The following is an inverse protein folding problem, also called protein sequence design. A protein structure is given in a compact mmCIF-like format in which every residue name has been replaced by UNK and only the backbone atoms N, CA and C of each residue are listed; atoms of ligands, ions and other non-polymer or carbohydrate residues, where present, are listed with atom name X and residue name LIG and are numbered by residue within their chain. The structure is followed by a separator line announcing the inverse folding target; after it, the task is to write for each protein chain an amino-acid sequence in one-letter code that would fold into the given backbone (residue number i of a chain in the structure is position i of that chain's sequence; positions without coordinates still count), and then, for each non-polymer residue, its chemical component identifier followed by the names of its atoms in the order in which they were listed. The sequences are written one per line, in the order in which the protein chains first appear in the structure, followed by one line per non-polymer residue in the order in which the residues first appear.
data_IF_881249556257
#
_entry.id   IF_881249556257
#
_cell.length_a   1.000
_cell.length_b   1.000
_cell.length_c   1.000
_cell.angle_alpha   90.00
_cell.angle_beta   90.00
_cell.angle_gamma   90.00
#
_symmetry.space_group_name_H-M   'P 1'
#
loop_
_entity.id
_entity.type
_entity.pdbx_description
1 polymer ?
#
# COMPACT_ATOMS: atom_id res chain seq x y z
N UNK A 1 -28.42 22.22 -46.52
CA UNK A 1 -28.25 21.26 -45.56
C UNK A 1 -26.25 20.60 -45.84
N UNK A 2 -25.59 20.87 -44.95
CA UNK A 2 -24.39 20.32 -45.47
C UNK A 2 -23.61 20.74 -44.21
N UNK A 3 -23.56 19.76 -43.37
CA UNK A 3 -22.56 18.96 -42.02
C UNK A 3 -21.46 20.08 -41.91
N UNK A 4 -21.72 20.80 -40.63
CA UNK A 4 -20.78 21.78 -39.70
C UNK A 4 -20.03 20.21 -38.69
N UNK A 5 -19.21 19.23 -39.05
CA UNK A 5 -18.45 18.64 -38.36
C UNK A 5 -17.13 18.91 -38.23
N UNK A 6 -16.33 19.62 -38.32
CA UNK A 6 -14.48 19.74 -37.76
C UNK A 6 -14.31 20.98 -36.99
N UNK A 7 -14.80 21.30 -36.48
CA UNK A 7 -14.86 22.07 -35.15
C UNK A 7 -14.19 21.50 -33.67
N UNK A 8 -14.05 20.66 -33.61
CA UNK A 8 -13.66 19.93 -32.21
C UNK A 8 -12.49 19.31 -31.74
N UNK A 9 -11.49 19.32 -33.05
CA UNK A 9 -10.35 18.24 -33.05
C UNK A 9 -9.07 18.91 -32.45
N UNK A 10 -9.20 20.67 -33.16
CA UNK A 10 -8.48 21.55 -32.74
C UNK A 10 -8.12 22.24 -31.17
N UNK A 11 -8.96 21.89 -30.68
CA UNK A 11 -9.24 22.60 -29.17
C UNK A 11 -8.35 22.03 -28.46
N UNK A 12 -8.11 20.71 -28.42
CA UNK A 12 -7.51 19.54 -27.74
C UNK A 12 -5.38 20.35 -27.48
N UNK A 13 -5.65 20.08 -29.02
CA UNK A 13 -3.85 20.17 -29.41
C UNK A 13 -3.58 21.56 -29.17
N UNK A 14 -4.65 22.89 -29.27
CA UNK A 14 -4.26 24.31 -29.26
C UNK A 14 -4.35 25.12 -27.36
N UNK A 15 -4.44 23.59 -26.78
CA UNK A 15 -5.02 24.14 -25.07
C UNK A 15 -3.25 23.51 -25.34
N UNK A 16 -2.93 21.98 -25.45
CA UNK A 16 -1.29 22.10 -24.95
C UNK A 16 -0.79 22.87 -25.40
N UNK A 17 -0.30 23.72 -26.65
CA UNK A 17 0.35 24.13 -26.98
C UNK A 17 0.28 25.87 -26.13
N UNK A 18 -0.73 26.64 -25.23
CA UNK A 18 -0.87 27.98 -24.44
C UNK A 18 -0.23 27.24 -22.97
N UNK A 19 -0.73 25.40 -22.58
CA UNK A 19 -0.18 25.25 -21.30
C UNK A 19 0.86 25.18 -21.01
N UNK A 20 2.06 24.99 -22.00
CA UNK A 20 3.38 24.81 -21.19
C UNK A 20 3.97 26.35 -20.85
N UNK A 21 3.13 27.52 -20.99
CA UNK A 21 3.35 28.85 -20.78
C UNK A 21 3.47 28.80 -19.08
N UNK A 22 2.80 28.09 -18.55
CA UNK A 22 2.72 28.60 -17.36
C UNK A 22 3.39 27.35 -16.34
N UNK A 23 4.59 27.19 -16.71
CA UNK A 23 5.80 26.34 -16.30
C UNK A 23 5.13 24.95 -15.01
N UNK A 24 3.99 24.16 -15.29
CA UNK A 24 3.76 23.09 -14.44
C UNK A 24 3.35 22.02 -16.25
N UNK A 25 3.91 20.61 -15.95
CA UNK A 25 3.89 20.05 -16.83
C UNK A 25 2.49 18.83 -16.05
N UNK A 26 1.60 18.92 -16.76
CA UNK A 26 1.26 18.17 -16.82
C UNK A 26 1.42 16.55 -17.65
N UNK A 27 1.26 15.59 -16.62
CA UNK A 27 1.60 13.72 -16.64
C UNK A 27 0.79 13.12 -16.91
N UNK A 28 0.31 12.01 -17.93
CA UNK A 28 -0.68 11.51 -18.15
C UNK A 28 -0.56 10.13 -16.69
N UNK A 29 -1.84 10.07 -16.15
CA UNK A 29 -2.25 8.89 -14.90
C UNK A 29 -3.27 7.89 -15.47
N UNK A 30 -3.14 6.41 -15.09
CA UNK A 30 -4.21 5.78 -14.91
C UNK A 30 -4.52 5.57 -13.45
N UNK A 31 -5.56 5.96 -12.90
CA UNK A 31 -6.10 5.80 -11.32
C UNK A 31 -6.98 4.59 -11.18
N UNK A 32 -6.83 3.97 -10.48
CA UNK A 32 -7.83 3.10 -10.27
C UNK A 32 -9.20 3.68 -9.14
N UNK A 33 -9.93 3.39 -9.63
CA UNK A 33 -11.31 3.72 -8.90
C UNK A 33 -12.31 2.54 -8.74
N UNK A 34 -11.94 1.13 -8.52
CA UNK A 34 -12.79 0.22 -7.94
C UNK A 34 -11.77 -1.15 -7.93
N UNK A 35 -12.49 -1.96 -6.77
CA UNK A 35 -11.54 -3.13 -6.82
C UNK A 35 -10.83 -2.81 -5.57
N UNK A 36 -9.84 -3.79 -5.05
CA UNK A 36 -8.58 -4.18 -4.16
C UNK A 36 -7.89 -2.89 -4.11
N UNK A 37 -7.56 -2.52 -4.99
CA UNK A 37 -6.36 -0.99 -5.27
C UNK A 37 -6.78 0.29 -5.19
N UNK A 38 -8.18 0.63 -5.31
CA UNK A 38 -9.24 1.88 -5.49
C UNK A 38 -8.01 2.88 -4.83
N UNK A 39 -7.79 3.98 -5.52
CA UNK A 39 -7.07 5.38 -5.38
C UNK A 39 -5.49 4.95 -5.87
N UNK A 40 -4.78 3.88 -6.31
CA UNK A 40 -3.77 3.48 -6.86
C UNK A 40 -3.42 4.04 -8.01
N UNK A 41 -2.32 4.85 -8.37
CA UNK A 41 -1.90 5.82 -9.49
C UNK A 41 -1.31 5.31 -10.36
N UNK A 42 -0.50 5.18 -12.07
CA UNK A 42 0.12 4.71 -12.67
C UNK A 42 0.19 5.81 -13.58
N UNK A 43 1.56 6.17 -13.28
CA UNK A 43 2.37 6.94 -14.24
C UNK A 43 2.12 6.42 -15.77
N UNK A 44 1.76 7.16 -17.03
CA UNK A 44 1.94 6.40 -18.07
C UNK A 44 3.15 7.41 -19.00
N UNK A 45 3.68 8.28 -18.31
CA UNK A 45 4.51 9.28 -19.01
C UNK A 45 5.79 8.67 -19.68
N UNK A 46 5.97 8.69 -21.05
CA UNK A 46 7.32 8.40 -21.88
C UNK A 46 7.28 6.15 -21.99
N UNK A 47 6.19 5.82 -21.70
CA UNK A 47 6.19 4.34 -21.28
C UNK A 47 5.00 3.55 -21.82
N UNK A 48 5.05 2.41 -22.84
CA UNK A 48 4.15 1.51 -22.79
C UNK A 48 4.18 1.10 -22.24
N UNK A 49 2.57 0.53 -21.46
CA UNK A 49 2.24 -0.13 -20.56
C UNK A 49 1.26 -1.79 -21.03
N UNK A 50 1.35 -2.48 -20.26
CA UNK A 50 0.62 -3.77 -20.75
C UNK A 50 -0.28 -3.92 -18.89
N UNK A 51 -1.54 -4.22 -18.71
CA UNK A 51 -2.29 -4.13 -18.23
C UNK A 51 -3.09 -5.87 -18.05
N UNK A 52 -3.06 -6.54 -17.08
CA UNK A 52 -3.49 -7.99 -16.75
C UNK A 52 -3.16 -8.75 -15.39
N UNK A 53 -3.42 -9.60 -15.15
CA UNK A 53 -3.26 -10.32 -14.46
C UNK A 53 -1.91 -11.23 -14.27
N UNK A 54 -1.56 -11.32 -15.35
CA UNK A 54 -0.01 -11.90 -15.13
C UNK A 54 0.88 -11.08 -14.24
N UNK A 55 1.40 -11.18 -13.34
CA UNK A 55 2.19 -10.67 -12.81
C UNK A 55 3.61 -9.72 -13.25
N UNK A 56 3.93 -10.25 -14.44
CA UNK A 56 4.72 -9.56 -15.73
C UNK A 56 4.46 -8.29 -16.15
N UNK A 57 3.26 -8.02 -16.33
CA UNK A 57 2.58 -6.61 -16.58
C UNK A 57 3.20 -5.49 -15.63
N UNK A 58 3.28 -4.40 -16.44
CA UNK A 58 4.11 -3.08 -15.73
C UNK A 58 2.17 -2.58 -14.70
N UNK A 59 1.21 -2.83 -15.34
CA UNK A 59 0.19 -3.03 -14.25
C UNK A 59 -0.38 -4.11 -13.99
N UNK A 60 -0.07 -5.04 -13.02
CA UNK A 60 -0.69 -6.66 -12.70
C UNK A 60 -1.94 -6.34 -11.66
N UNK A 61 -2.89 -7.02 -12.92
CA UNK A 61 -4.41 -6.87 -11.93
C UNK A 61 -4.89 -7.97 -11.52
N UNK A 62 -5.44 -7.95 -10.02
CA UNK A 62 -5.14 -9.26 -9.34
C UNK A 62 -6.73 -9.30 -9.14
N UNK A 63 -7.61 -9.51 -10.21
CA UNK A 63 -8.90 -10.09 -10.63
C UNK A 63 -9.12 -11.50 -11.48
N UNK A 64 -9.71 -12.19 -11.56
CA UNK A 64 -10.16 -13.69 -11.94
C UNK A 64 -10.70 -13.22 -13.28
N UNK A 65 -11.45 -11.63 -13.41
CA UNK A 65 -12.11 -11.58 -14.96
C UNK A 65 -11.14 -10.62 -15.71
N UNK A 66 -9.87 -10.88 -15.03
CA UNK A 66 -9.23 -10.19 -16.33
C UNK A 66 -7.95 -11.41 -16.72
N UNK A 67 -7.88 -11.21 -17.91
CA UNK A 67 -7.24 -12.38 -18.71
C UNK A 67 -5.21 -11.78 -18.31
N UNK A 68 -4.30 -12.80 -18.62
CA UNK A 68 -3.34 -12.45 -18.25
C UNK A 68 -2.79 -11.63 -18.84
N UNK A 69 -2.49 -11.35 -20.19
CA UNK A 69 -2.65 -9.56 -21.12
C UNK A 69 -3.68 -9.41 -21.55
N UNK A 70 -4.62 -8.18 -21.02
CA UNK A 70 -5.74 -7.87 -21.39
C UNK A 70 -5.60 -6.69 -21.97
N UNK A 71 -4.94 -5.44 -21.43
CA UNK A 71 -4.73 -4.21 -22.91
C UNK A 71 -3.47 -3.80 -22.31
N UNK A 72 -2.95 -3.25 -23.32
CA UNK A 72 -2.02 -2.39 -23.15
C UNK A 72 -2.45 -0.63 -24.02
N UNK A 73 -1.76 -0.13 -23.11
CA UNK A 73 -1.54 1.47 -23.31
C UNK A 73 -0.53 1.79 -23.61
N UNK A 74 -0.43 2.69 -25.30
CA UNK A 74 0.80 2.82 -26.18
C UNK A 74 0.48 4.22 -26.50
N UNK A 75 2.03 5.06 -26.45
CA UNK A 75 2.11 5.91 -26.94
C UNK A 75 1.93 6.31 -28.57
N UNK A 76 1.10 6.56 -28.84
CA UNK A 76 0.73 7.08 -30.77
C UNK A 76 1.00 8.43 -30.95
N UNK A 77 1.82 8.28 -32.38
CA UNK A 77 3.15 9.73 -32.54
C UNK A 77 3.24 10.06 -31.93
N UNK A 78 4.38 9.82 -30.63
CA UNK A 78 4.60 10.50 -29.26
C UNK A 78 3.52 11.40 -28.81
N UNK A 79 2.25 11.33 -29.16
CA UNK A 79 1.37 12.45 -28.63
C UNK A 79 0.07 11.88 -27.87
N UNK A 80 -1.02 10.88 -28.30
CA UNK A 80 -1.51 10.32 -27.99
C UNK A 80 -1.44 9.23 -27.27
N UNK A 81 -2.23 9.01 -26.46
CA UNK A 81 -2.09 7.80 -25.61
C UNK A 81 -3.14 6.64 -25.97
N UNK A 82 -2.86 5.38 -26.01
CA UNK A 82 -4.20 4.50 -26.66
C UNK A 82 -4.15 3.65 -26.07
N UNK A 83 -5.29 2.90 -25.51
CA UNK A 83 -5.59 1.69 -25.17
C UNK A 83 -6.30 0.79 -25.86
N UNK A 84 -5.33 -0.33 -26.49
CA UNK A 84 -5.82 -1.37 -26.74
C UNK A 84 -6.20 -2.55 -26.73
N UNK A 85 -7.14 -3.54 -26.65
CA UNK A 85 -7.64 -5.19 -26.24
C UNK A 85 -6.57 -5.98 -26.86
N UNK A 86 -5.80 -6.70 -25.83
CA UNK A 86 -4.44 -7.48 -26.47
C UNK A 86 -5.54 -8.87 -26.69
N UNK A 87 -6.68 -9.35 -27.20
CA UNK A 87 -7.64 -10.21 -26.85
C UNK A 87 -7.97 -10.95 -25.79
N UNK A 88 -8.48 -9.48 -25.11
CA UNK A 88 -9.18 -10.68 -23.95
C UNK A 88 -10.49 -10.92 -24.14
N UNK A 89 -10.90 -11.70 -22.63
CA UNK A 89 -11.86 -12.60 -23.20
C UNK A 89 -13.23 -11.51 -22.40
N UNK A 90 -12.82 -10.92 -21.42
CA UNK A 90 -13.77 -9.87 -20.83
C UNK A 90 -13.87 -8.17 -21.81
N UNK A 91 -13.64 -8.19 -22.86
CA UNK A 91 -12.76 -6.95 -23.04
C UNK A 91 -12.42 -5.63 -22.13
N UNK A 92 -12.08 -4.49 -23.03
CA UNK A 92 -12.07 -3.54 -22.50
C UNK A 92 -13.56 -2.73 -22.87
N UNK A 93 -13.68 -1.17 -22.29
CA UNK A 93 -14.83 -0.89 -22.11
C UNK A 93 -14.69 0.83 -21.60
N UNK A 94 -14.53 1.97 -22.83
CA UNK A 94 -14.30 3.34 -22.27
C UNK A 94 -15.36 4.19 -22.39
N UNK A 95 -15.83 4.58 -21.31
CA UNK A 95 -17.14 5.27 -21.20
C UNK A 95 -18.99 4.64 -21.28
N UNK A 96 -18.33 3.22 -21.16
CA UNK A 96 -19.50 1.96 -21.18
C UNK A 96 -19.25 1.43 -22.46
N UNK A 97 -18.55 1.74 -23.29
CA UNK A 97 -18.85 1.62 -25.02
C UNK A 97 -17.28 0.37 -25.21
N UNK A 98 -17.90 -0.87 -25.68
CA UNK A 98 -16.89 -2.28 -25.60
C UNK A 98 -15.56 -1.43 -26.76
N UNK A 99 -14.22 -1.52 -26.74
CA UNK A 99 -13.35 -0.57 -27.62
C UNK A 99 -12.67 -2.23 -27.71
N UNK A 100 -12.00 -2.31 -29.28
CA UNK A 100 -10.30 -2.68 -29.20
C UNK A 100 -9.68 -1.86 -29.52
N UNK A 101 -9.58 -0.90 -29.38
CA UNK A 101 -8.39 0.53 -29.56
C UNK A 101 -9.34 1.86 -29.41
N UNK A 102 -8.89 2.71 -28.72
CA UNK A 102 -9.80 4.10 -28.25
C UNK A 102 -8.24 5.01 -27.84
N UNK A 103 -8.36 6.64 -28.51
CA UNK A 103 -7.57 7.35 -28.26
C UNK A 103 -8.03 7.45 -27.15
N UNK A 104 -7.05 7.78 -25.27
CA UNK A 104 -8.19 8.46 -24.07
C UNK A 104 -7.85 10.05 -24.20
N UNK A 105 -9.24 10.04 -24.33
CA UNK A 105 -9.30 11.77 -23.48
C UNK A 105 -9.07 12.13 -21.75
N UNK A 106 -8.78 12.94 -21.25
CA UNK A 106 -8.75 13.21 -20.05
C UNK A 106 -10.49 13.23 -19.19
N UNK A 107 -10.20 12.25 -18.57
CA UNK A 107 -12.09 12.05 -17.81
C UNK A 107 -12.37 10.65 -18.01
N UNK A 108 -12.01 10.18 -19.17
CA UNK A 108 -11.91 8.92 -19.50
C UNK A 108 -12.51 7.97 -18.51
N UNK A 109 -13.37 7.32 -18.45
CA UNK A 109 -13.40 5.94 -17.37
C UNK A 109 -13.36 4.51 -18.12
N UNK A 110 -12.37 3.63 -17.71
CA UNK A 110 -11.85 2.65 -18.04
C UNK A 110 -12.54 1.36 -17.49
N UNK A 111 -13.05 0.74 -17.99
CA UNK A 111 -13.80 -0.67 -17.65
C UNK A 111 -12.63 -1.75 -18.17
N UNK A 112 -11.74 -2.14 -17.30
CA UNK A 112 -10.84 -4.00 -17.59
C UNK A 112 -11.65 -5.00 -16.92
N UNK A 113 -11.81 -5.81 -17.83
CA UNK A 113 -12.73 -7.05 -17.15
C UNK A 113 -13.91 -6.52 -16.61
N UNK A 114 -14.70 -7.33 -15.73
CA UNK A 114 -15.89 -7.34 -15.42
C UNK A 114 -16.24 -5.99 -13.93
N UNK A 115 -15.09 -5.69 -13.72
CA UNK A 115 -15.28 -4.58 -12.33
C UNK A 115 -14.69 -3.74 -12.30
N UNK A 116 -13.47 -3.97 -12.56
CA UNK A 116 -12.29 -3.03 -12.53
C UNK A 116 -12.27 -1.75 -13.25
N UNK A 117 -11.93 -0.94 -12.89
CA UNK A 117 -12.98 0.70 -13.47
C UNK A 117 -11.89 2.00 -12.86
N UNK A 118 -11.17 2.23 -14.04
CA UNK A 118 -9.95 2.89 -13.95
C UNK A 118 -10.64 4.64 -14.68
N UNK A 119 -9.65 5.62 -13.91
CA UNK A 119 -9.95 6.88 -14.77
C UNK A 119 -8.35 7.35 -15.50
N UNK A 120 -8.59 7.68 -16.54
CA UNK A 120 -7.48 8.22 -17.44
C UNK A 120 -7.80 9.78 -17.03
N UNK A 121 -6.20 10.49 -16.50
CA UNK A 121 -6.06 11.90 -15.99
C UNK A 121 -4.92 12.47 -16.51
N UNK A 122 -4.94 13.56 -16.90
CA UNK A 122 -3.94 14.36 -16.61
C UNK A 122 -3.32 15.16 -15.35
N UNK A 123 -2.35 14.26 -14.62
CA UNK A 123 -2.14 15.30 -13.47
C UNK A 123 -0.89 16.17 -13.36
N UNK A 124 -1.06 17.51 -12.76
CA UNK A 124 0.21 18.26 -12.08
C UNK A 124 0.76 17.96 -11.39
N UNK A 125 1.86 18.54 -10.57
CA UNK A 125 2.47 18.15 -9.42
C UNK A 125 1.42 18.85 -8.41
N UNK A 126 0.76 19.82 -8.42
CA UNK A 126 -0.32 20.31 -7.32
C UNK A 126 -1.47 19.10 -7.39
N UNK A 127 -2.29 18.54 -8.18
CA UNK A 127 -3.13 17.09 -8.36
C UNK A 127 -2.37 15.76 -7.92
N UNK A 128 -1.40 15.58 -8.02
CA UNK A 128 -0.02 14.91 -7.34
C UNK A 128 0.56 15.12 -5.77
N UNK A 129 0.76 16.31 -5.73
CA UNK A 129 0.64 16.56 -4.37
C UNK A 129 -0.90 16.20 -3.38
N UNK A 130 -1.92 16.71 -4.10
CA UNK A 130 -3.15 16.78 -3.40
C UNK A 130 -3.65 15.41 -3.09
N UNK A 131 -3.41 14.63 -3.80
CA UNK A 131 -4.03 13.07 -4.13
C UNK A 131 -3.29 12.52 -2.64
N UNK A 132 -1.77 12.50 -2.90
CA UNK A 132 -0.91 12.24 -1.83
C UNK A 132 -0.93 12.90 -0.92
N UNK A 133 -1.82 14.14 -0.64
CA UNK A 133 -1.89 14.31 0.64
C UNK A 133 -3.41 13.43 1.17
N UNK A 134 -4.54 13.36 0.39
CA UNK A 134 -5.68 12.96 0.91
C UNK A 134 -5.23 11.47 1.22
N UNK A 135 -4.10 10.51 0.56
CA UNK A 135 -3.60 9.18 0.59
C UNK A 135 -3.37 9.54 2.39
N UNK A 136 -2.66 9.73 2.51
CA UNK A 136 -1.61 10.26 3.95
C UNK A 136 -2.74 10.52 4.68
N UNK A 137 -3.46 11.47 4.61
CA UNK A 137 -4.46 11.59 5.73
C UNK A 137 -5.64 10.57 5.65
N UNK A 138 -6.18 9.81 5.17
CA UNK A 138 -6.83 9.04 5.25
C UNK A 138 -6.10 7.28 5.61
N UNK A 139 -4.52 7.55 5.54
CA UNK A 139 -4.23 5.87 6.04
C UNK A 139 -2.73 5.72 6.77
N UNK A 140 -2.13 7.35 6.92
CA UNK A 140 -1.51 7.53 8.28
C UNK A 140 -1.60 7.96 8.97
N UNK A 141 -1.01 7.31 10.54
CA UNK A 141 -1.44 7.81 11.59
C UNK A 141 -0.34 8.94 11.66
N UNK A 142 -1.38 9.90 12.62
CA UNK A 142 -0.92 11.59 12.41
C UNK A 142 0.94 11.53 13.27
N UNK A 143 0.93 10.79 14.48
CA UNK A 143 1.89 10.72 15.29
C UNK A 143 2.89 10.26 15.22
N UNK A 144 2.95 8.77 14.29
CA UNK A 144 4.34 8.18 14.24
C UNK A 144 4.68 7.87 12.72
N UNK A 145 3.75 8.25 12.12
CA UNK A 145 3.68 8.57 10.34
C UNK A 145 3.96 7.34 9.91
N UNK A 146 3.60 5.98 10.97
CA UNK A 146 3.26 4.79 10.09
C UNK A 146 1.67 4.44 9.31
N UNK A 147 1.45 3.69 8.55
CA UNK A 147 0.07 3.19 8.47
C UNK A 147 -0.56 3.30 10.15
N UNK A 148 -1.88 3.35 9.46
CA UNK A 148 -3.01 3.28 10.49
C UNK A 148 -3.79 1.93 10.60
N UNK A 149 -4.17 1.55 11.55
CA UNK A 149 -5.22 0.34 11.66
C UNK A 149 -5.63 -0.01 10.57
N UNK A 150 -6.88 0.99 10.21
CA UNK A 150 -7.83 0.88 9.02
C UNK A 150 -6.94 0.26 7.74
N UNK A 151 -5.96 0.98 7.31
CA UNK A 151 -5.48 0.85 6.05
C UNK A 151 -4.66 -0.42 6.65
N UNK A 152 -3.95 -0.91 7.19
CA UNK A 152 -3.39 -2.20 7.70
C UNK A 152 -4.13 -3.34 7.90
N UNK A 153 -5.29 -3.53 7.95
CA UNK A 153 -6.47 -4.48 7.91
C UNK A 153 -6.73 -5.13 6.94
N UNK A 154 -7.26 -3.61 6.27
CA UNK A 154 -7.33 -4.07 4.92
C UNK A 154 -6.28 -4.75 4.11
N UNK A 155 -4.90 -4.16 4.00
CA UNK A 155 -4.05 -4.64 3.35
C UNK A 155 -3.57 -6.43 4.31
N UNK A 156 -3.65 -6.68 5.28
CA UNK A 156 -3.36 -8.11 5.64
C UNK A 156 -4.35 -8.97 5.24
N UNK A 157 -5.62 -8.36 5.09
CA UNK A 157 -6.79 -9.54 4.73
C UNK A 157 -6.38 -10.22 2.90
N UNK A 158 -5.97 -8.89 2.29
CA UNK A 158 -5.57 -9.09 0.80
C UNK A 158 -4.28 -9.96 0.79
N UNK A 159 -3.00 -10.11 1.80
CA UNK A 159 -1.51 -10.52 1.55
C UNK A 159 -2.30 -11.87 2.39
N UNK A 160 -2.88 -12.28 3.37
CA UNK A 160 -3.40 -13.17 4.22
C UNK A 160 -3.91 -14.60 2.91
N UNK A 161 -5.31 -13.89 1.88
CA UNK A 161 -5.79 -14.53 0.91
C UNK A 161 -5.25 -14.37 -0.02
N UNK A 162 -3.94 -13.86 -0.57
CA UNK A 162 -3.01 -14.33 -1.03
C UNK A 162 -2.07 -14.94 -0.84
N UNK A 163 -0.93 -15.32 0.31
CA UNK A 163 -0.07 -16.19 0.95
C UNK A 163 -1.08 -17.35 0.51
N UNK A 164 -1.94 -17.30 1.31
CA UNK A 164 -3.12 -18.87 1.13
C UNK A 164 -3.32 -19.46 -0.09
N UNK A 165 -3.46 -19.03 -1.26
CA UNK A 165 -3.74 -19.72 -2.80
C UNK A 165 -2.31 -19.77 -3.59
N UNK A 166 -1.32 -18.83 -3.23
CA UNK A 166 -0.15 -19.49 -4.21
C UNK A 166 0.85 -20.25 -2.96
N UNK A 167 0.54 -20.61 -1.55
CA UNK A 167 1.59 -21.24 -0.37
C UNK A 167 2.60 -20.31 -0.67
N UNK A 168 2.59 -19.01 -0.06
CA UNK A 168 3.94 -18.60 -0.14
C UNK A 168 3.82 -18.01 1.87
N UNK A 169 4.96 -17.74 2.40
CA UNK A 169 4.63 -17.88 3.18
C UNK A 169 4.41 -16.13 3.43
N UNK A 170 3.73 -15.99 4.69
CA UNK A 170 3.13 -14.44 5.41
C UNK A 170 3.53 -14.44 6.83
N UNK A 171 4.24 -13.45 7.57
CA UNK A 171 4.19 -13.45 8.76
C UNK A 171 3.72 -12.19 9.55
N UNK A 172 2.72 -12.42 10.65
CA UNK A 172 2.83 -11.09 11.11
C UNK A 172 3.01 -11.09 12.65
N UNK A 173 3.52 -9.84 13.06
CA UNK A 173 4.32 -9.37 14.09
C UNK A 173 3.70 -8.21 14.64
N UNK A 174 3.17 -8.41 15.86
CA UNK A 174 2.15 -7.83 17.20
C UNK A 174 3.16 -7.46 18.21
N UNK A 175 3.19 -5.99 18.35
CA UNK A 175 4.37 -5.01 19.02
C UNK A 175 3.78 -3.88 20.37
N UNK A 176 4.24 -4.13 21.45
CA UNK A 176 3.80 -3.40 22.44
C UNK A 176 4.94 -2.83 23.06
N UNK A 177 4.62 -1.51 23.32
CA UNK A 177 5.92 -1.17 24.31
C UNK A 177 5.40 -1.10 25.84
N UNK A 178 6.85 -1.95 26.50
CA UNK A 178 6.30 -2.10 27.72
C UNK A 178 6.31 -1.00 28.69
N UNK A 179 5.63 -1.04 29.84
CA UNK A 179 5.33 -0.28 30.86
C UNK A 179 5.10 1.22 30.45
N UNK A 180 4.63 1.29 29.20
CA UNK A 180 3.95 2.52 28.52
C UNK A 180 3.23 3.27 29.51
N UNK A 181 2.46 2.79 30.31
CA UNK A 181 1.36 4.26 31.20
C UNK A 181 2.76 4.47 32.33
N UNK A 182 3.56 3.61 32.66
CA UNK A 182 4.62 4.02 33.47
C UNK A 182 5.35 5.34 32.89
N UNK A 183 5.93 5.35 31.74
CA UNK A 183 6.47 6.27 30.96
C UNK A 183 5.66 7.84 31.42
N UNK A 184 4.09 7.34 30.64
CA UNK A 184 3.08 8.68 30.68
C UNK A 184 3.35 9.01 32.39
N UNK A 185 2.95 8.34 33.16
CA UNK A 185 2.62 8.85 34.41
C UNK A 185 3.71 9.26 35.33
N UNK A 186 4.93 9.53 34.60
CA UNK A 186 6.49 9.72 34.93
C UNK A 186 7.15 11.17 34.18
N UNK A 187 7.24 11.09 33.29
CA UNK A 187 7.21 11.94 32.11
C UNK A 187 6.74 12.80 31.50
N UNK A 188 4.92 12.54 31.63
CA UNK A 188 4.25 12.72 30.79
C UNK A 188 3.46 12.22 29.86
N UNK A 189 2.08 12.48 29.25
CA UNK A 189 1.90 12.42 27.88
C UNK A 189 3.07 12.98 26.46
N UNK A 190 3.50 13.85 26.68
CA UNK A 190 4.16 14.50 25.45
C UNK A 190 5.59 13.39 25.66
N UNK A 191 6.48 12.90 26.64
CA UNK A 191 7.20 12.09 26.90
C UNK A 191 7.13 10.40 26.35
N UNK A 192 5.77 10.31 25.98
CA UNK A 192 5.29 8.96 25.71
C UNK A 192 4.59 9.14 24.17
N UNK A 193 4.25 10.22 23.53
CA UNK A 193 4.30 10.65 22.45
C UNK A 193 5.57 10.20 21.54
N UNK A 194 6.31 11.01 22.02
CA UNK A 194 8.30 11.31 21.68
C UNK A 194 8.62 9.66 21.58
N UNK A 195 8.29 8.92 23.03
CA UNK A 195 8.35 7.47 22.30
C UNK A 195 7.72 6.78 21.27
N UNK A 196 6.25 6.68 21.36
CA UNK A 196 5.66 6.13 20.28
C UNK A 196 6.15 6.78 18.84
N UNK A 197 6.90 8.06 18.25
CA UNK A 197 7.32 8.58 17.68
C UNK A 197 8.58 7.99 17.15
N UNK A 198 9.58 7.78 18.44
CA UNK A 198 10.52 7.18 18.05
C UNK A 198 10.56 5.73 17.36
N UNK A 199 9.40 4.76 18.24
CA UNK A 199 9.74 3.44 17.72
C UNK A 199 8.90 3.43 16.01
N UNK A 200 8.19 4.52 15.48
CA UNK A 200 7.47 5.25 14.52
C UNK A 200 8.64 5.08 13.59
N UNK A 201 9.65 6.00 13.70
CA UNK A 201 10.49 6.49 12.93
C UNK A 201 11.44 5.07 12.57
N UNK A 202 12.12 4.40 13.68
CA UNK A 202 12.62 3.37 13.73
C UNK A 202 11.97 2.13 12.95
N UNK A 203 10.92 1.88 12.74
CA UNK A 203 10.25 0.93 12.14
C UNK A 203 9.96 1.46 10.20
N UNK A 204 10.24 2.64 10.25
CA UNK A 204 9.80 3.27 8.92
C UNK A 204 11.09 3.02 8.01
N UNK A 205 11.91 3.28 8.96
CA UNK A 205 13.49 3.08 8.57
C UNK A 205 14.25 1.45 8.46
N UNK A 206 13.80 0.37 9.00
CA UNK A 206 14.04 -0.20 9.16
C UNK A 206 13.77 -1.71 8.95
N UNK A 207 12.79 -1.50 8.11
CA UNK A 207 11.85 -1.96 6.93
C UNK A 207 11.66 -1.79 5.45
N UNK A 208 11.73 -3.00 4.84
CA UNK A 208 12.05 -2.82 3.42
C UNK A 208 10.38 -1.99 3.07
N UNK A 209 10.78 -1.38 1.45
CA UNK A 209 9.26 -1.55 0.96
C UNK A 209 8.39 -1.94 1.26
N UNK A 210 8.43 -3.72 0.84
CA UNK A 210 7.60 -4.28 0.57
C UNK A 210 6.59 -4.76 1.73
N UNK A 211 7.58 -4.77 2.72
CA UNK A 211 6.95 -4.58 4.47
C UNK A 211 5.98 -3.58 4.82
N UNK A 212 4.51 -3.96 5.87
CA UNK A 212 4.06 -2.84 6.13
C UNK A 212 4.26 -2.94 7.16
N UNK A 213 4.10 -1.46 8.13
CA UNK A 213 4.06 -1.20 9.53
C UNK A 213 3.04 -0.10 9.88
N UNK A 214 2.40 -0.46 10.60
CA UNK A 214 0.96 0.65 11.17
C UNK A 214 1.20 1.04 13.07
N UNK A 215 0.90 1.78 13.46
CA UNK A 215 0.37 2.17 14.41
C UNK A 215 -1.43 1.04 14.59
N UNK A 216 -0.95 -0.21 15.64
CA UNK A 216 -2.44 -0.80 15.48
C UNK A 216 -3.27 -0.20 16.54
N UNK A 217 -2.66 0.41 17.53
CA UNK A 217 -3.50 1.29 18.56
C UNK A 217 -2.59 1.56 19.57
N UNK A 218 -3.75 2.73 20.81
CA UNK A 218 -2.20 2.84 21.82
C UNK A 218 -1.23 3.26 21.35
N UNK A 219 -1.05 2.00 22.56
CA UNK A 219 1.11 2.00 21.95
C UNK A 219 1.19 0.75 21.39
N UNK A 220 0.52 0.05 20.67
CA UNK A 220 0.84 -1.41 19.73
C UNK A 220 0.45 -0.52 18.68
N UNK A 221 2.27 -2.05 17.68
CA UNK A 221 2.38 -1.27 16.57
C UNK A 221 2.09 -2.85 15.80
N UNK A 222 2.01 -3.12 14.63
CA UNK A 222 2.09 -4.09 14.13
C UNK A 222 2.86 -4.19 12.64
N UNK A 223 3.60 -5.89 12.08
CA UNK A 223 4.23 -5.56 11.01
C UNK A 223 3.26 -6.51 10.11
N UNK A 224 3.72 -6.42 8.51
CA UNK A 224 3.39 -7.07 8.23
C UNK A 224 4.57 -7.61 6.82
N UNK A 225 4.73 -9.09 7.27
CA UNK A 225 6.66 -9.46 6.08
C UNK A 225 5.92 -10.09 5.47
N UNK A 226 6.25 -9.90 3.72
CA UNK A 226 5.86 -10.62 3.17
C UNK A 226 6.51 -11.34 2.42
N UNK A 227 6.53 -13.04 1.77
CA UNK A 227 7.04 -13.50 1.48
C UNK A 227 8.58 -14.01 2.74
N UNK A 228 8.18 -14.32 3.56
CA UNK A 228 8.74 -13.69 5.01
C UNK A 228 8.49 -15.39 5.85
N UNK A 229 9.44 -16.58 6.00
CA UNK A 229 9.61 -17.32 6.59
C UNK A 229 9.58 -16.74 8.05
N UNK A 230 9.28 -17.88 9.00
CA UNK A 230 9.09 -18.02 10.69
C UNK A 230 10.44 -17.60 10.77
N UNK A 231 11.47 -18.10 10.84
CA UNK A 231 12.93 -18.38 10.75
C UNK A 231 13.29 -16.59 11.02
N UNK A 232 13.27 -16.19 9.26
CA UNK A 232 13.67 -14.79 9.15
C UNK A 232 12.55 -13.86 9.89
N UNK A 233 11.74 -14.08 10.22
CA UNK A 233 10.46 -13.27 10.52
C UNK A 233 11.08 -12.98 12.22
N UNK A 234 11.32 -14.20 12.78
CA UNK A 234 12.28 -14.28 14.31
C UNK A 234 13.57 -13.21 14.79
N UNK A 235 14.18 -13.83 13.43
CA UNK A 235 15.60 -12.61 13.52
C UNK A 235 14.97 -11.23 12.96
N UNK A 236 14.11 -10.58 12.53
CA UNK A 236 13.66 -9.84 12.11
C UNK A 236 12.83 -8.87 13.75
N UNK A 237 12.10 -9.22 13.91
CA UNK A 237 11.70 -9.20 15.31
C UNK A 237 12.55 -8.66 16.22
N UNK A 238 13.62 -10.00 16.61
CA UNK A 238 14.60 -9.64 17.65
C UNK A 238 15.73 -8.63 17.44
N UNK A 239 15.93 -8.08 15.84
CA UNK A 239 16.69 -6.71 15.39
C UNK A 239 16.05 -6.01 15.84
N UNK A 240 14.53 -5.93 15.67
CA UNK A 240 13.55 -4.84 15.82
C UNK A 240 13.71 -4.34 17.37
N UNK A 241 13.95 -5.41 18.49
CA UNK A 241 13.79 -5.60 19.76
C UNK A 241 14.78 -5.22 20.42
N UNK A 242 15.78 -5.60 19.95
CA UNK A 242 17.12 -5.35 20.64
C UNK A 242 17.51 -3.81 20.22
N UNK A 243 17.16 -3.21 19.07
CA UNK A 243 17.97 -1.91 18.55
C UNK A 243 16.77 -1.48 18.98
N UNK A 244 15.25 -1.31 19.67
CA UNK A 244 14.70 -0.46 20.21
C UNK A 244 15.29 -0.11 22.03
N UNK A 245 15.70 -1.08 22.19
CA UNK A 245 16.08 -1.57 24.01
C UNK A 245 17.50 -0.52 23.90
N UNK A 246 18.52 -0.80 22.75
CA UNK A 246 19.58 0.01 22.61
C UNK A 246 19.39 1.67 22.42
N UNK A 247 18.50 2.00 21.69
CA UNK A 247 18.24 3.42 21.49
C UNK A 247 17.50 4.30 22.37
N UNK A 248 17.83 5.04 23.21
CA UNK A 248 17.17 5.87 24.62
C UNK A 248 16.30 7.22 23.51
N UNK A 249 15.29 7.17 24.14
CA UNK A 249 14.35 8.58 23.53
C UNK A 249 15.30 9.54 24.89
N UNK A 250 15.58 10.74 23.95
CA UNK A 250 16.05 11.73 24.75
C UNK A 250 15.15 12.91 24.77
N UNK A 251 14.61 13.31 25.96
CA UNK A 251 13.35 14.26 26.16
C UNK A 251 13.89 15.06 27.31
N UNK A 252 14.02 16.28 27.31
CA UNK A 252 14.41 17.00 28.47
C UNK A 252 15.61 16.51 29.42
N UNK A 253 16.81 16.64 28.24
CA UNK A 253 17.98 16.24 28.70
C UNK A 253 18.32 14.82 29.54
N UNK A 254 17.04 14.13 29.94
CA UNK A 254 16.81 12.96 30.42
C UNK A 254 16.68 11.76 29.03
N UNK A 255 17.48 10.70 29.42
CA UNK A 255 17.18 9.25 28.37
C UNK A 255 16.16 8.72 28.99
N UNK A 256 15.29 7.97 28.25
CA UNK A 256 14.14 7.20 28.33
C UNK A 256 14.59 5.90 27.81
N UNK A 257 14.68 5.06 28.90
CA UNK A 257 15.04 3.37 27.96
C UNK A 257 14.03 3.23 27.96
N UNK A 258 13.73 2.41 26.85
CA UNK A 258 12.23 1.35 26.47
C UNK A 258 12.44 0.10 26.01
N UNK A 259 11.52 -0.61 26.26
CA UNK A 259 11.70 -2.22 25.90
C UNK A 259 10.19 -2.14 25.05
N UNK A 260 10.45 -3.30 23.96
CA UNK A 260 9.10 -3.86 23.38
C UNK A 260 9.21 -5.46 23.88
N UNK A 261 7.61 -5.97 23.74
CA UNK A 261 7.55 -7.08 23.73
C UNK A 261 6.98 -7.32 22.50
N UNK A 262 6.86 -8.32 21.89
CA UNK A 262 6.71 -9.20 20.32
C UNK A 262 5.95 -10.16 20.18
N UNK A 263 4.93 -10.23 19.66
CA UNK A 263 4.31 -11.90 19.11
C UNK A 263 4.64 -12.03 17.58
N UNK A 264 4.79 -12.97 17.19
CA UNK A 264 5.29 -13.47 15.83
C UNK A 264 4.43 -14.92 15.42
N UNK A 265 3.55 -14.87 14.58
CA UNK A 265 2.55 -15.75 13.50
C UNK A 265 3.34 -16.10 12.05
N UNK A 266 3.55 -17.13 11.97
CA UNK A 266 3.53 -17.17 10.73
C UNK A 266 2.83 -18.13 9.31
N UNK A 267 2.07 -17.12 8.90
CA UNK A 267 1.01 -18.16 7.43
C UNK A 267 2.36 -19.46 7.15
N UNK A 268 2.48 -20.86 6.92
CA UNK A 268 2.86 -21.45 5.62
C UNK A 268 2.25 -22.31 5.78
N UNK A 269 2.05 -22.74 4.69
CA UNK A 269 1.38 -24.11 3.90
C UNK A 269 0.03 -24.54 4.54
N UNK A 270 -1.07 -23.27 4.59
CA UNK A 270 -2.23 -23.50 4.77
C UNK A 270 -2.74 -23.47 6.63
N UNK A 271 -1.63 -23.46 7.71
CA UNK A 271 -2.16 -23.44 8.78
C UNK A 271 -2.92 -22.64 9.43
N UNK A 272 -3.43 -21.57 8.76
CA UNK A 272 -4.54 -21.02 9.53
C UNK A 272 -5.79 -21.32 8.71
N UNK A 273 -7.06 -21.50 9.40
CA UNK A 273 -7.88 -21.45 8.55
C UNK A 273 -8.83 -20.01 8.34
N UNK A 274 -8.74 -19.05 8.96
CA UNK A 274 -9.43 -17.76 8.98
C UNK A 274 -8.11 -16.54 9.17
N UNK A 275 -8.03 -15.48 9.01
CA UNK A 275 -7.22 -13.95 9.22
C UNK A 275 -7.16 -13.99 10.43
N UNK A 276 -9.00 -14.22 11.52
CA UNK A 276 -9.15 -14.07 12.74
C UNK A 276 -7.47 -15.08 13.78
N UNK A 277 -7.95 -16.04 12.84
CA UNK A 277 -7.06 -17.05 13.78
C UNK A 277 -5.57 -17.01 13.73
N UNK A 278 -5.32 -16.26 12.54
CA UNK A 278 -3.95 -15.85 11.89
C UNK A 278 -3.62 -14.53 13.31
N UNK A 279 -4.48 -13.52 13.48
CA UNK A 279 -4.29 -12.47 13.93
C UNK A 279 -3.96 -12.91 15.73
N UNK A 280 -4.68 -13.66 15.59
CA UNK A 280 -4.82 -14.25 17.47
C UNK A 280 -3.93 -14.67 17.75
N UNK A 281 -3.52 -15.72 16.74
CA UNK A 281 -1.83 -16.51 17.39
C UNK A 281 -0.64 -15.42 17.46
N UNK A 282 -0.58 -13.91 16.70
CA UNK A 282 0.10 -13.34 16.88
C UNK A 282 0.05 -12.29 18.50
N UNK A 283 -1.42 -12.15 18.73
CA UNK A 283 -1.87 -11.80 19.76
C UNK A 283 -1.31 -12.31 20.85
N UNK A 284 -1.34 -13.66 21.24
CA UNK A 284 -1.61 -14.90 21.96
C UNK A 284 0.18 -15.12 22.39
N UNK A 285 0.64 -14.81 21.54
CA UNK A 285 2.45 -14.75 21.30
C UNK A 285 2.82 -13.30 22.12
N UNK A 286 2.59 -12.65 21.63
CA UNK A 286 2.91 -11.03 22.37
C UNK A 286 2.21 -10.71 24.05
N UNK A 287 1.06 -11.88 24.33
CA UNK A 287 0.82 -11.80 25.41
C UNK A 287 1.60 -12.50 26.57
N UNK A 288 1.83 -13.64 25.57
CA UNK A 288 2.92 -14.67 26.15
C UNK A 288 4.64 -14.27 26.87
N UNK A 289 4.47 -13.25 25.39
CA UNK A 289 6.44 -12.34 25.75
C UNK A 289 5.65 -11.46 27.09
N UNK A 290 4.68 -10.74 27.01
CA UNK A 290 4.40 -10.08 28.33
C UNK A 290 4.43 -10.78 29.44
N UNK A 291 3.88 -11.91 29.40
CA UNK A 291 3.56 -12.84 30.67
C UNK A 291 5.06 -13.19 30.95
N UNK A 292 5.93 -14.00 29.69
CA UNK A 292 7.19 -14.09 30.30
C UNK A 292 8.36 -13.58 30.62
N UNK A 293 8.32 -11.87 31.48
CA UNK A 293 8.38 -11.45 31.93
C UNK A 293 8.81 -10.31 31.12
N UNK A 294 8.45 -9.93 29.29
CA UNK A 294 8.64 -8.42 28.94
C UNK A 294 10.12 -8.45 28.06
N UNK A 295 10.16 -7.87 27.42
CA UNK A 295 11.93 -7.48 26.28
C UNK A 295 11.85 -8.90 25.65
N UNK A 296 10.94 -8.80 25.43
CA UNK A 296 11.15 -10.14 24.69
C UNK A 296 10.26 -10.79 23.42
N UNK A 297 10.88 -11.78 22.25
CA UNK A 297 10.10 -12.00 21.40
C UNK A 297 9.43 -13.41 21.25
N UNK A 298 8.41 -13.53 21.24
CA UNK A 298 7.86 -15.33 21.54
C UNK A 298 7.05 -15.72 20.08
N UNK A 299 6.98 -16.26 19.32
CA UNK A 299 6.86 -17.18 18.53
C UNK A 299 5.61 -18.19 18.56
N UNK A 300 4.95 -18.45 17.61
CA UNK A 300 4.15 -19.97 17.27
C UNK A 300 5.14 -20.56 16.95
N UNK A 301 5.27 -21.72 17.66
CA UNK A 301 5.72 -22.87 16.84
C UNK A 301 4.63 -23.10 15.80
N UNK A 302 5.30 -23.91 14.66
CA UNK A 302 4.43 -24.32 13.52
C UNK A 302 4.09 -25.95 14.24
N UNK A 303 2.69 -26.00 14.21
CA UNK A 303 2.10 -27.63 14.18
C UNK A 303 2.63 -28.79 13.65
#
# INVERSE_FOLDING_TARGET
MSDNENRDRTIVVTEKVRLEENGSTYEPYLIQISGRETGQMYNLKGRNVKLGRDPSCQIPLDDPHVSRNHAEIIWRNGTELVIRDVGSTNGIFVNGKKVQEQVLLDGDKILIGTRLYFKFCYQDSVDQSYQQNLFRAANIDGLTQLYNKKYFVDVLSKEFSFAKRNKTPLSLMMIDVDHFKKINDTHGHIAGDLVLKHIGQYLHKSLRLENIACRYGGEEFAIILRNVDATTAMQIAERVRLNVEKQPVTYRNDNIFITISLGVATLDNGNFETIEDFIRAADECLYAAKQGGRNRTVMREAA
#
